data_IF_770813747620
#
_entry.id   IF_770813747620
#
_cell.length_a   1.000
_cell.length_b   1.000
_cell.length_c   1.000
_cell.angle_alpha   90.00
_cell.angle_beta   90.00
_cell.angle_gamma   90.00
#
_symmetry.space_group_name_H-M   'P 1'
#
loop_
_entity.id
_entity.type
_entity.pdbx_description
1 polymer ?
#
# COMPACT_ATOMS: atom_id res chain seq x y z
N UNK A 1 10.02 45.61 5.38
CA UNK A 1 9.38 45.27 6.69
C UNK A 1 7.80 45.13 7.27
N UNK A 2 7.01 45.23 5.89
CA UNK A 2 5.59 45.09 6.57
C UNK A 2 4.76 44.43 5.43
N UNK A 3 4.43 42.80 6.09
CA UNK A 3 3.74 42.14 5.44
C UNK A 3 3.41 40.42 5.36
N UNK A 4 3.72 40.22 6.41
CA UNK A 4 3.77 39.20 6.98
C UNK A 4 2.97 38.73 8.76
N UNK A 5 1.87 39.81 8.73
CA UNK A 5 1.28 39.26 9.71
C UNK A 5 0.07 38.32 9.33
N UNK A 6 -0.46 37.39 9.35
CA UNK A 6 -1.61 36.59 9.09
C UNK A 6 -1.11 35.53 8.73
N UNK A 7 -0.28 34.75 8.65
CA UNK A 7 -0.19 33.02 8.38
C UNK A 7 0.60 32.66 9.43
N UNK A 8 0.03 31.59 10.45
CA UNK A 8 0.48 30.93 11.16
C UNK A 8 1.36 29.73 10.28
N UNK A 9 2.22 30.25 10.46
CA UNK A 9 3.80 28.86 9.61
C UNK A 9 3.33 27.83 10.31
N UNK A 10 2.45 26.77 10.33
CA UNK A 10 2.60 25.73 10.68
C UNK A 10 4.08 25.30 10.79
N UNK A 11 4.86 25.36 11.36
CA UNK A 11 6.45 24.33 11.44
C UNK A 11 6.48 23.03 11.52
N UNK A 12 6.01 22.35 10.17
CA UNK A 12 6.12 20.67 10.25
C UNK A 12 7.51 20.40 10.26
N UNK A 13 8.14 19.34 11.46
CA UNK A 13 9.69 18.81 11.58
C UNK A 13 9.39 17.28 11.37
N UNK A 14 10.17 17.06 10.06
CA UNK A 14 9.92 15.63 10.33
C UNK A 14 11.85 14.72 10.45
N UNK A 15 11.98 14.16 11.55
CA UNK A 15 13.03 13.14 11.86
C UNK A 15 13.54 12.19 11.94
N UNK A 16 14.03 11.93 10.27
CA UNK A 16 13.75 10.47 9.57
C UNK A 16 15.09 9.95 9.28
N UNK A 17 16.15 9.96 10.02
CA UNK A 17 17.61 9.83 9.63
C UNK A 17 17.49 7.89 10.20
N UNK A 18 18.60 7.77 9.83
CA UNK A 18 18.53 5.74 10.30
C UNK A 18 18.98 5.93 12.12
N UNK A 19 19.08 7.04 12.50
CA UNK A 19 19.51 7.04 14.26
C UNK A 19 18.14 7.63 15.03
N UNK A 20 17.62 6.35 15.81
CA UNK A 20 16.52 6.65 16.67
C UNK A 20 16.89 7.42 18.02
N UNK A 21 17.98 8.09 18.22
CA UNK A 21 18.51 8.18 19.23
C UNK A 21 18.17 9.85 18.83
N UNK A 22 19.02 10.00 17.79
CA UNK A 22 18.77 11.29 16.75
C UNK A 22 17.75 11.49 16.20
N UNK A 23 17.04 11.06 15.77
CA UNK A 23 15.31 11.62 15.67
C UNK A 23 14.85 11.68 16.77
N UNK A 24 14.83 11.35 17.78
CA UNK A 24 13.65 11.53 19.21
C UNK A 24 14.54 13.16 19.95
N UNK A 25 15.90 13.22 19.69
CA UNK A 25 16.47 14.20 20.32
C UNK A 25 16.49 15.22 19.37
N UNK A 26 16.13 15.60 17.98
CA UNK A 26 15.89 16.57 16.78
C UNK A 26 14.14 16.62 16.91
N UNK A 27 13.18 15.83 17.82
CA UNK A 27 12.15 15.96 17.56
C UNK A 27 12.06 16.96 18.86
N UNK A 28 12.35 16.59 19.75
CA UNK A 28 12.63 17.48 21.06
C UNK A 28 13.06 19.16 21.09
N UNK A 29 14.29 18.74 20.47
CA UNK A 29 14.73 20.16 19.95
C UNK A 29 13.65 21.26 18.95
N UNK A 30 13.05 20.46 18.06
CA UNK A 30 12.02 21.30 17.09
C UNK A 30 11.06 21.63 18.22
N UNK A 31 10.60 21.09 18.75
CA UNK A 31 9.28 21.21 19.84
C UNK A 31 9.82 22.57 20.31
N UNK A 32 11.10 22.41 21.45
CA UNK A 32 11.29 23.00 22.19
C UNK A 32 11.98 24.31 21.84
N UNK A 33 12.78 24.34 20.89
CA UNK A 33 13.65 25.34 20.20
C UNK A 33 12.68 26.22 19.17
N UNK A 34 12.03 25.49 18.07
CA UNK A 34 11.46 26.07 16.70
C UNK A 34 10.15 25.82 17.20
N UNK A 35 9.49 25.58 18.21
CA UNK A 35 7.76 25.30 17.93
C UNK A 35 7.24 24.71 16.90
N UNK A 36 7.68 23.55 16.74
CA UNK A 36 7.12 22.88 15.60
C UNK A 36 5.49 22.74 15.64
N UNK A 37 4.94 22.90 15.04
CA UNK A 37 2.79 22.26 15.28
C UNK A 37 3.01 20.94 14.90
N UNK A 38 3.69 20.57 14.01
CA UNK A 38 3.86 19.15 14.02
C UNK A 38 4.95 18.17 13.67
N UNK A 39 5.24 17.00 14.20
CA UNK A 39 6.51 16.68 14.57
C UNK A 39 5.92 15.16 14.15
N UNK A 40 7.00 14.60 13.08
CA UNK A 40 7.36 13.03 12.66
C UNK A 40 8.57 12.57 12.86
N UNK A 41 8.54 11.63 13.41
CA UNK A 41 10.05 10.81 14.21
C UNK A 41 9.99 9.47 13.62
N UNK A 42 10.89 9.21 13.37
CA UNK A 42 11.48 7.75 12.58
C UNK A 42 11.93 6.93 13.88
N UNK A 43 11.05 5.65 14.04
CA UNK A 43 11.78 4.86 14.98
C UNK A 43 11.69 3.40 14.28
N UNK A 44 12.79 2.45 14.39
CA UNK A 44 13.24 1.15 13.85
C UNK A 44 12.37 0.25 14.98
N UNK A 45 12.57 0.19 16.08
CA UNK A 45 12.06 -0.72 16.59
C UNK A 45 10.26 -0.48 17.39
N UNK A 46 9.27 -1.64 17.09
CA UNK A 46 8.59 -1.21 18.04
C UNK A 46 7.84 -1.23 19.36
N UNK A 47 9.61 -1.60 20.12
CA UNK A 47 9.48 -1.61 21.26
C UNK A 47 9.70 0.11 21.64
N UNK A 48 10.79 0.46 21.01
CA UNK A 48 10.93 1.65 21.90
C UNK A 48 9.77 2.82 21.22
N UNK A 49 9.02 2.69 19.98
CA UNK A 49 8.10 3.06 19.72
C UNK A 49 6.94 3.15 20.74
N UNK A 50 6.59 2.57 21.31
CA UNK A 50 5.51 2.12 22.54
C UNK A 50 6.11 3.05 23.74
N UNK A 51 7.62 2.71 24.18
CA UNK A 51 8.08 3.69 25.20
C UNK A 51 8.03 5.04 24.68
N UNK A 52 8.30 5.65 23.50
CA UNK A 52 8.56 6.98 22.68
C UNK A 52 7.33 7.58 23.08
N UNK A 53 5.99 7.30 22.68
CA UNK A 53 5.16 7.50 22.62
C UNK A 53 3.89 7.71 24.56
N UNK A 54 4.92 7.68 25.51
CA UNK A 54 4.64 7.74 26.96
C UNK A 54 5.42 8.86 27.48
N UNK A 55 6.80 8.71 26.42
CA UNK A 55 7.85 9.90 27.37
C UNK A 55 7.59 10.90 26.29
N UNK A 56 7.20 10.76 24.77
CA UNK A 56 7.91 12.11 24.10
C UNK A 56 6.58 12.47 22.85
N UNK A 57 5.18 12.81 24.29
CA UNK A 57 4.24 13.40 23.99
C UNK A 57 3.85 14.30 22.62
N UNK A 58 4.70 15.36 22.93
CA UNK A 58 4.96 16.75 21.29
C UNK A 58 5.10 15.92 20.54
N UNK A 59 5.51 14.75 19.99
CA UNK A 59 5.62 13.66 18.61
C UNK A 59 4.47 13.51 18.39
N UNK A 60 3.42 13.83 17.20
CA UNK A 60 2.61 13.94 16.72
C UNK A 60 2.56 12.59 16.01
N UNK A 61 3.43 11.47 15.23
CA UNK A 61 3.04 10.18 14.45
C UNK A 61 4.68 10.01 14.46
N UNK A 62 4.77 8.53 15.04
CA UNK A 62 6.19 7.81 14.56
C UNK A 62 5.83 6.88 13.59
N UNK A 63 7.19 6.62 13.30
CA UNK A 63 6.64 6.30 11.49
C UNK A 63 8.01 4.79 11.51
N UNK A 64 7.49 3.64 11.85
CA UNK A 64 8.36 2.06 12.53
C UNK A 64 8.75 1.89 10.30
N UNK A 65 9.14 1.88 9.80
CA UNK A 65 9.01 1.05 8.28
C UNK A 65 9.02 -0.40 8.54
N UNK A 66 9.56 -0.88 9.13
CA UNK A 66 9.80 -2.38 9.54
C UNK A 66 8.39 -2.44 9.52
N UNK A 67 6.96 -2.44 10.63
CA UNK A 67 5.98 -2.41 10.44
C UNK A 67 5.20 -2.06 9.60
N UNK A 68 5.32 -1.07 9.01
CA UNK A 68 4.79 -0.57 7.52
C UNK A 68 4.82 -1.96 6.50
N UNK A 69 6.07 -1.94 6.54
CA UNK A 69 6.42 -3.58 5.40
C UNK A 69 5.84 -4.72 5.57
N UNK A 70 5.66 -5.11 6.76
CA UNK A 70 5.04 -6.42 7.45
C UNK A 70 3.84 -5.99 7.31
N UNK A 71 3.11 -4.83 8.26
CA UNK A 71 1.72 -4.88 7.74
C UNK A 71 1.15 -5.21 5.94
N UNK A 72 2.21 -4.21 5.03
CA UNK A 72 1.17 -4.13 3.40
C UNK A 72 1.51 -5.83 2.92
N UNK A 73 3.13 -7.01 3.63
CA UNK A 73 3.23 -7.99 3.35
C UNK A 73 1.90 -9.49 3.92
N UNK A 74 1.41 -8.45 4.53
CA UNK A 74 0.78 -9.34 5.75
C UNK A 74 -0.83 -9.39 4.80
N UNK A 75 -0.79 -8.12 4.52
CA UNK A 75 -2.45 -7.70 3.77
C UNK A 75 -2.45 -8.21 2.29
N UNK A 76 -1.27 -8.43 1.92
CA UNK A 76 -1.54 -8.85 0.45
C UNK A 76 -1.28 -10.57 0.52
N UNK A 77 -0.40 -10.96 1.45
CA UNK A 77 -1.28 -12.61 2.15
C UNK A 77 -2.78 -13.22 2.20
N UNK A 78 -3.14 -12.20 2.79
CA UNK A 78 -4.44 -12.05 3.19
C UNK A 78 -5.49 -12.33 2.23
N UNK A 79 -5.21 -11.25 0.83
CA UNK A 79 -5.86 -11.17 0.01
C UNK A 79 -5.52 -11.71 -1.49
N UNK A 80 -5.59 -13.22 -1.87
CA UNK A 80 -4.59 -13.64 -2.69
C UNK A 80 -5.33 -13.02 -4.20
N UNK A 81 -4.54 -12.77 -4.87
CA UNK A 81 -4.36 -12.73 -6.07
C UNK A 81 -4.16 -10.56 -6.35
N UNK A 82 -4.41 -9.73 -5.30
CA UNK A 82 -4.10 -8.11 -5.29
C UNK A 82 -2.42 -8.47 -5.36
N UNK A 83 -2.03 -7.02 -6.02
CA UNK A 83 -0.84 -7.08 -6.41
C UNK A 83 -0.82 -5.54 -5.49
N UNK A 84 -1.94 -5.13 -5.48
CA UNK A 84 -1.17 -3.94 -4.05
C UNK A 84 -2.85 -3.40 -3.55
N UNK A 85 -2.63 -2.88 -2.27
CA UNK A 85 -3.91 -2.65 -1.54
C UNK A 85 -3.53 -1.37 -0.73
N UNK A 86 -4.48 -0.16 -0.77
CA UNK A 86 -4.24 0.85 0.02
C UNK A 86 -5.33 0.86 0.67
N UNK A 87 -4.82 1.54 1.78
CA UNK A 87 -6.21 1.52 2.48
C UNK A 87 -6.63 3.63 2.48
N UNK A 88 -7.66 3.71 2.67
CA UNK A 88 -8.46 5.08 2.64
C UNK A 88 -9.42 5.05 3.75
N UNK A 89 -10.10 5.79 4.61
CA UNK A 89 -11.24 6.34 5.69
C UNK A 89 -11.01 5.19 6.64
N UNK A 90 -9.64 5.26 7.27
CA UNK A 90 -9.24 4.51 8.17
C UNK A 90 -9.33 2.91 8.42
N UNK A 91 -9.04 2.23 7.05
CA UNK A 91 -9.54 1.02 6.35
C UNK A 91 -10.71 0.68 6.30
N UNK A 92 -11.84 1.91 6.04
CA UNK A 92 -13.11 1.08 5.76
C UNK A 92 -13.10 1.05 4.02
N UNK A 93 -12.63 1.74 3.40
CA UNK A 93 -12.22 1.70 2.12
C UNK A 93 -11.05 1.29 1.32
N UNK A 94 -11.19 0.03 0.77
CA UNK A 94 -9.62 -0.32 0.06
C UNK A 94 -9.67 -0.18 -1.36
N UNK A 95 -8.62 0.34 -1.95
CA UNK A 95 -8.08 -0.01 -3.08
C UNK A 95 -7.61 -0.72 -3.72
N UNK A 96 -7.86 -1.66 -4.50
CA UNK A 96 -7.11 -2.88 -4.74
C UNK A 96 -6.76 -2.64 -6.36
N UNK A 97 -5.56 -3.43 -6.60
CA UNK A 97 -4.95 -3.73 -7.88
C UNK A 97 -4.79 -5.59 -8.22
N UNK A 98 -5.42 -6.02 -9.68
CA UNK A 98 -5.33 -6.78 -9.89
C UNK A 98 -4.68 -7.51 -11.25
N UNK A 99 -4.14 -7.90 -11.79
CA UNK A 99 -3.96 -8.61 -13.04
C UNK A 99 -5.05 -8.97 -13.67
N UNK A 100 -5.95 -8.50 -15.04
CA UNK A 100 -6.79 -9.52 -15.85
C UNK A 100 -6.51 -10.42 -16.73
N UNK A 101 -7.05 -11.47 -15.94
CA UNK A 101 -6.38 -13.08 -16.32
C UNK A 101 -7.32 -13.38 -17.25
N UNK A 102 -7.14 -14.54 -18.30
CA UNK A 102 -7.96 -15.00 -19.01
C UNK A 102 -9.12 -15.74 -18.19
N UNK A 103 -8.60 -16.39 -16.81
CA UNK A 103 -9.40 -17.36 -16.45
C UNK A 103 -10.42 -16.42 -15.35
N UNK A 104 -10.60 -14.97 -15.43
CA UNK A 104 -11.00 -14.64 -14.26
C UNK A 104 -12.01 -13.83 -15.20
N UNK A 105 -13.11 -13.02 -14.44
CA UNK A 105 -14.19 -12.24 -14.99
C UNK A 105 -14.12 -10.89 -16.24
N UNK A 106 -12.71 -10.42 -15.80
CA UNK A 106 -12.50 -8.92 -16.51
C UNK A 106 -12.42 -9.01 -17.82
N UNK A 107 -11.40 -10.09 -18.44
CA UNK A 107 -10.68 -10.23 -19.51
C UNK A 107 -12.77 -9.60 -20.71
N UNK A 108 -12.16 -9.33 -21.42
CA UNK A 108 -13.29 -9.24 -22.56
C UNK A 108 -14.58 -8.17 -22.35
N UNK A 109 -14.49 -7.80 -20.96
CA UNK A 109 -15.96 -7.10 -20.46
C UNK A 109 -16.04 -5.90 -20.10
N UNK A 110 -16.89 -5.27 -21.18
CA UNK A 110 -17.14 -3.62 -20.80
C UNK A 110 -17.46 -3.33 -18.64
N UNK A 111 -16.70 -2.06 -18.55
CA UNK A 111 -16.79 -1.93 -17.30
C UNK A 111 -18.56 -1.84 -16.59
N UNK A 112 -19.45 -1.32 -17.44
CA UNK A 112 -20.97 -1.29 -16.74
C UNK A 112 -21.46 -2.54 -16.84
N UNK A 113 -20.77 -3.42 -18.06
CA UNK A 113 -21.27 -4.85 -17.80
C UNK A 113 -21.19 -6.01 -16.15
N UNK A 114 -19.86 -5.21 -15.73
CA UNK A 114 -19.39 -6.02 -14.46
C UNK A 114 -20.26 -5.66 -12.97
N UNK A 115 -20.87 -5.05 -13.47
CA UNK A 115 -22.29 -5.10 -12.21
C UNK A 115 -23.41 -6.16 -12.12
N UNK A 116 -23.15 -6.21 -13.48
CA UNK A 116 -24.49 -7.43 -13.73
C UNK A 116 -23.38 -8.88 -13.49
N UNK A 117 -21.92 -8.86 -13.47
CA UNK A 117 -21.40 -9.73 -12.59
C UNK A 117 -21.42 -10.29 -11.49
N UNK A 118 -21.58 -9.17 -10.84
CA UNK A 118 -21.38 -8.51 -9.21
C UNK A 118 -22.50 -7.97 -8.59
N UNK A 119 -23.36 -8.43 -8.84
CA UNK A 119 -24.81 -7.80 -8.12
C UNK A 119 -25.14 -7.54 -7.00
N UNK A 120 -24.10 -8.60 -6.05
CA UNK A 120 -24.03 -7.93 -4.38
C UNK A 120 -23.28 -7.48 -4.15
N UNK A 121 -22.16 -6.66 -4.75
CA UNK A 121 -21.34 -6.20 -4.19
C UNK A 121 -21.02 -4.24 -5.18
N UNK A 122 -20.64 -3.13 -4.66
CA UNK A 122 -20.73 -2.46 -4.73
C UNK A 122 -19.37 -2.17 -5.26
N UNK A 123 -18.99 -1.83 -6.20
CA UNK A 123 -17.18 -1.80 -6.70
C UNK A 123 -17.21 -0.63 -7.63
N UNK A 124 -15.96 -0.10 -7.86
CA UNK A 124 -15.54 0.64 -9.20
C UNK A 124 -14.30 0.72 -9.83
N UNK A 125 -14.05 1.25 -10.65
CA UNK A 125 -12.76 0.74 -11.52
C UNK A 125 -12.26 2.18 -11.89
N UNK A 126 -11.77 2.61 -10.67
CA UNK A 126 -11.29 4.37 -11.37
C UNK A 126 -9.65 4.17 -12.04
N UNK A 127 -9.01 3.20 -12.03
CA UNK A 127 -8.05 2.86 -13.38
C UNK A 127 -7.65 2.07 -13.81
N UNK A 128 -7.07 1.63 -14.95
CA UNK A 128 -6.71 0.30 -15.66
C UNK A 128 -4.84 0.85 -15.82
N UNK A 129 -3.83 0.15 -15.82
CA UNK A 129 -2.58 0.03 -16.34
C UNK A 129 -2.65 -1.06 -17.34
N UNK A 130 -2.44 -0.22 -18.82
CA UNK A 130 -2.47 -1.06 -19.70
C UNK A 130 -0.81 -1.43 -20.49
N UNK A 131 -0.01 -2.25 -19.93
CA UNK A 131 1.51 -2.11 -19.99
C UNK A 131 2.01 -0.60 -18.87
N UNK A 132 2.68 0.24 -19.84
CA UNK A 132 2.78 1.21 -19.10
C UNK A 132 1.87 2.81 -19.04
N UNK A 133 0.60 2.89 -19.92
CA UNK A 133 -0.02 3.57 -20.14
C UNK A 133 -1.28 3.70 -19.13
N UNK A 134 -1.67 4.64 -18.27
CA UNK A 134 -2.84 4.80 -17.80
C UNK A 134 -3.98 5.09 -18.26
N UNK A 135 -4.86 4.20 -18.38
CA UNK A 135 -6.63 4.38 -18.28
C UNK A 135 -7.40 4.83 -17.38
N UNK A 136 -7.96 6.10 -17.17
CA UNK A 136 -9.20 6.39 -16.58
C UNK A 136 -10.45 5.77 -17.37
N UNK A 137 -10.56 4.87 -16.61
CA UNK A 137 -11.60 3.89 -17.76
C UNK A 137 -13.06 5.22 -17.84
N UNK A 138 -13.92 4.40 -18.70
CA UNK A 138 -15.63 4.86 -19.07
C UNK A 138 -16.54 3.67 -18.54
N UNK A 139 -17.45 3.50 -18.75
CA UNK A 139 -18.24 2.50 -18.38
C UNK A 139 -18.41 1.99 -20.04
N UNK A 140 -17.64 2.35 -21.19
CA UNK A 140 -17.64 1.36 -22.12
C UNK A 140 -15.95 0.93 -23.01
N UNK A 141 -15.25 0.85 -21.57
CA UNK A 141 -13.28 0.56 -21.86
C UNK A 141 -13.53 -0.87 -21.10
N UNK A 142 -13.30 -1.52 -22.44
CA UNK A 142 -12.72 -2.78 -22.17
C UNK A 142 -11.71 -3.15 -21.76
N UNK A 143 -11.78 -4.31 -20.94
CA UNK A 143 -10.55 -4.59 -20.00
C UNK A 143 -10.13 -6.05 -21.07
N UNK A 144 -8.74 -5.67 -21.09
CA UNK A 144 -8.01 -6.50 -21.82
C UNK A 144 -7.04 -7.65 -20.82
N UNK A 145 -7.08 -9.01 -21.33
CA UNK A 145 -5.95 -9.47 -21.03
C UNK A 145 -4.94 -9.22 -20.38
N UNK A 146 -3.96 -9.37 -19.02
CA UNK A 146 -2.48 -8.31 -18.96
C UNK A 146 -3.11 -6.97 -18.30
N UNK A 147 -4.06 -6.43 -18.59
CA UNK A 147 -4.17 -5.47 -18.09
C UNK A 147 -4.14 -5.19 -16.07
N UNK A 148 -3.56 -4.38 -15.53
CA UNK A 148 -3.91 -4.12 -14.42
C UNK A 148 -5.08 -3.88 -13.52
N UNK A 149 -5.92 -3.91 -13.27
CA UNK A 149 -6.76 -3.18 -12.97
C UNK A 149 -7.10 -2.54 -11.49
N UNK A 150 -7.40 -1.55 -11.59
CA UNK A 150 -7.68 -1.08 -10.26
C UNK A 150 -8.78 -1.08 -9.53
N UNK A 151 -9.50 -1.48 -8.47
CA UNK A 151 -11.01 -1.13 -8.20
C UNK A 151 -10.92 -0.72 -6.86
N UNK A 152 -11.99 -0.06 -6.28
CA UNK A 152 -12.13 -0.22 -5.21
C UNK A 152 -13.60 -0.12 -4.71
N UNK A 153 -13.65 -1.04 -3.55
CA UNK A 153 -14.67 -1.53 -2.67
C UNK A 153 -14.97 -1.06 -0.88
N UNK A 154 -15.83 -1.18 -0.52
CA UNK A 154 -15.80 -1.30 1.01
C UNK A 154 -15.04 -2.56 1.46
N UNK A 155 -14.33 -2.38 2.58
CA UNK A 155 -13.69 -3.55 3.48
C UNK A 155 -14.25 -4.68 3.60
N UNK A 156 -15.59 -4.56 3.98
CA UNK A 156 -16.35 -5.73 4.25
C UNK A 156 -16.43 -6.83 2.99
N UNK A 157 -16.31 -6.39 1.66
CA UNK A 157 -16.81 -6.92 0.56
C UNK A 157 -15.50 -7.49 -0.08
N UNK A 158 -14.09 -6.83 0.04
CA UNK A 158 -13.01 -6.60 -0.70
C UNK A 158 -12.66 -8.05 -1.18
N UNK A 159 -12.58 -9.13 -0.05
CA UNK A 159 -11.89 -10.09 -0.29
C UNK A 159 -12.75 -10.88 -1.23
N UNK A 160 -14.24 -10.96 -1.03
CA UNK A 160 -15.56 -11.32 -1.97
C UNK A 160 -14.99 -10.75 -3.88
N UNK A 161 -15.34 -9.71 -3.42
CA UNK A 161 -15.15 -8.59 -4.93
C UNK A 161 -13.27 -9.16 -5.86
N UNK A 162 -12.63 -9.62 -5.10
CA UNK A 162 -11.21 -9.82 -5.34
C UNK A 162 -11.46 -11.49 -5.66
N UNK A 163 -11.82 -11.94 -5.09
CA UNK A 163 -12.36 -13.86 -5.41
C UNK A 163 -13.02 -14.24 -6.48
N UNK A 164 -13.82 -13.12 -7.01
CA UNK A 164 -15.04 -13.01 -7.90
C UNK A 164 -14.55 -12.83 -9.34
N UNK A 165 -13.66 -11.65 -8.89
CA UNK A 165 -12.59 -11.18 -10.22
C UNK A 165 -11.79 -11.84 -10.69
N UNK A 166 -10.91 -12.51 -9.66
CA UNK A 166 -9.71 -13.57 -9.76
C UNK A 166 -10.65 -14.81 -10.25
N UNK A 167 -11.52 -15.19 -10.02
CA UNK A 167 -12.39 -16.88 -9.64
C UNK A 167 -10.55 -17.47 -9.46
N UNK A 168 -10.48 -17.26 -8.09
CA UNK A 168 -9.88 -17.75 -7.05
C UNK A 168 -10.20 -18.79 -6.42
N UNK A 169 -9.79 -20.42 -6.54
CA UNK A 169 -10.36 -21.90 -6.00
C UNK A 169 -10.00 -21.37 -4.50
N UNK A 170 -8.93 -20.90 -4.00
CA UNK A 170 -7.88 -21.19 -2.55
C UNK A 170 -7.22 -20.20 -1.80
N UNK A 171 -7.54 -19.96 -0.60
CA UNK A 171 -6.29 -18.91 -0.10
C UNK A 171 -5.13 -19.72 -0.19
N UNK A 172 -4.03 -18.48 0.50
CA UNK A 172 -2.78 -19.03 0.57
C UNK A 172 -2.71 -20.12 1.57
N UNK A 173 -1.63 -20.90 1.96
CA UNK A 173 -1.53 -21.31 3.36
C UNK A 173 0.07 -21.62 3.62
N UNK A 174 1.40 -21.96 2.47
CA UNK A 174 2.45 -22.22 2.88
C UNK A 174 3.27 -20.73 2.41
N UNK A 175 4.04 -20.34 3.22
CA UNK A 175 4.35 -19.13 2.86
C UNK A 175 6.03 -19.17 3.14
N UNK A 176 6.84 -19.36 2.73
CA UNK A 176 8.59 -19.46 2.67
C UNK A 176 8.68 -17.88 2.92
N UNK A 177 9.56 -17.71 3.81
CA UNK A 177 10.40 -16.14 3.87
C UNK A 177 11.76 -16.24 4.03
N UNK A 178 12.58 -15.53 3.13
CA UNK A 178 13.75 -16.13 3.25
C UNK A 178 14.51 -14.16 4.03
N UNK A 179 14.85 -14.66 4.70
CA UNK A 179 15.49 -13.50 5.51
C UNK A 179 15.32 -13.33 7.15
N UNK A 180 16.11 -13.44 8.05
CA UNK A 180 15.68 -13.44 9.66
C UNK A 180 16.20 -12.73 9.98
N UNK A 181 16.10 -11.52 9.41
CA UNK A 181 16.54 -10.24 9.82
C UNK A 181 15.10 -9.75 10.72
N UNK A 182 15.20 -8.12 11.13
CA UNK A 182 13.85 -7.77 11.75
C UNK A 182 12.65 -7.29 10.99
N UNK A 183 12.81 -7.07 9.88
CA UNK A 183 11.63 -7.33 8.94
C UNK A 183 11.14 -9.29 8.82
N UNK A 184 11.77 -10.11 8.64
CA UNK A 184 11.33 -11.86 8.27
C UNK A 184 11.04 -11.94 9.99
N UNK A 185 11.71 -11.57 10.71
CA UNK A 185 11.33 -12.47 12.22
C UNK A 185 9.77 -11.86 12.51
N UNK A 186 9.61 -10.28 12.61
CA UNK A 186 8.97 -9.43 12.47
C UNK A 186 7.16 -9.89 12.10
N UNK A 187 7.34 -9.92 10.40
CA UNK A 187 6.55 -10.47 9.38
C UNK A 187 5.79 -12.33 9.92
N UNK A 188 7.00 -13.20 10.20
CA UNK A 188 6.43 -14.32 10.68
C UNK A 188 6.11 -14.26 11.71
N UNK A 189 6.37 -13.32 12.59
CA UNK A 189 5.28 -13.47 13.93
C UNK A 189 4.31 -12.66 13.67
N UNK A 190 3.84 -12.22 12.69
CA UNK A 190 2.32 -12.15 12.74
C UNK A 190 1.76 -12.77 11.74
N UNK A 191 2.06 -13.66 11.00
CA UNK A 191 1.44 -14.75 10.25
C UNK A 191 1.27 -16.03 10.32
N UNK A 192 1.91 -16.36 11.64
CA UNK A 192 2.43 -17.44 11.71
C UNK A 192 1.13 -18.73 12.23
N UNK A 193 0.29 -18.00 12.96
CA UNK A 193 -1.28 -18.27 13.13
C UNK A 193 -1.99 -18.30 12.08
N UNK A 194 -1.75 -17.35 11.12
CA UNK A 194 -2.68 -18.03 9.84
C UNK A 194 -1.75 -18.46 8.83
N UNK A 195 -0.83 -19.34 8.93
CA UNK A 195 0.08 -19.45 7.75
C UNK A 195 0.86 -20.46 8.46
N UNK A 196 0.97 -21.31 7.19
CA UNK A 196 2.14 -22.36 7.65
C UNK A 196 3.65 -22.11 6.96
N UNK A 197 4.60 -20.90 8.02
CA UNK A 197 5.43 -20.37 7.62
C UNK A 197 6.88 -21.14 7.73
N UNK A 198 7.73 -20.76 7.03
CA UNK A 198 9.10 -21.42 6.93
C UNK A 198 9.81 -20.38 6.81
N UNK A 199 10.78 -20.35 7.59
CA UNK A 199 12.01 -19.04 7.68
C UNK A 199 13.28 -19.45 6.97
N UNK A 200 13.99 -18.78 5.97
CA UNK A 200 14.89 -19.02 5.43
C UNK A 200 16.02 -18.30 6.26
N UNK A 201 17.42 -18.38 6.53
CA UNK A 201 18.53 -17.56 6.27
C UNK A 201 19.58 -18.44 6.33
N UNK A 202 20.78 -17.53 5.42
CA UNK A 202 21.92 -18.32 5.54
C UNK A 202 22.86 -18.06 6.87
N UNK A 203 22.69 -17.07 7.28
CA UNK A 203 23.60 -16.92 9.02
C UNK A 203 22.53 -17.53 9.73
N UNK A 204 23.72 -18.51 10.69
CA UNK A 204 23.25 -19.25 11.67
C UNK A 204 22.84 -18.56 12.73
N UNK A 205 23.52 -17.78 13.18
CA UNK A 205 23.49 -17.33 14.84
C UNK A 205 21.79 -16.44 14.42
N UNK A 206 21.44 -15.80 12.73
CA UNK A 206 19.93 -15.37 13.36
C UNK A 206 18.86 -16.34 13.25
N UNK A 207 19.75 -17.36 12.51
CA UNK A 207 18.59 -18.73 12.53
C UNK A 207 18.38 -19.06 13.74
N UNK A 208 19.20 -19.01 14.80
CA UNK A 208 19.09 -19.37 16.36
C UNK A 208 18.44 -18.39 17.45
N UNK A 209 18.69 -17.36 17.09
CA UNK A 209 18.15 -15.98 17.52
C UNK A 209 16.28 -16.21 17.16
N UNK A 210 16.18 -16.21 15.91
CA UNK A 210 14.95 -16.59 15.51
C UNK A 210 14.04 -17.81 15.88
N UNK A 211 14.82 -19.18 15.96
CA UNK A 211 13.79 -20.28 16.43
C UNK A 211 14.06 -20.15 18.29
N UNK A 212 14.54 -18.94 18.87
CA UNK A 212 14.63 -18.44 20.33
C UNK A 212 13.46 -18.27 20.64
N UNK A 213 13.20 -16.98 19.52
CA UNK A 213 11.89 -16.11 19.86
C UNK A 213 10.64 -16.19 19.18
N UNK A 214 10.76 -17.31 18.21
CA UNK A 214 9.31 -17.67 16.89
C UNK A 214 8.88 -18.80 17.21
N UNK A 215 7.59 -19.07 18.06
CA UNK A 215 7.14 -20.22 18.28
C UNK A 215 6.16 -20.84 17.09
N UNK A 216 6.05 -21.88 17.14
CA UNK A 216 5.64 -22.41 15.60
C UNK A 216 6.05 -22.81 14.86
N UNK A 217 7.40 -22.35 14.27
CA UNK A 217 8.21 -21.67 12.80
C UNK A 217 9.01 -22.47 13.07
N UNK A 218 9.20 -23.10 11.50
CA UNK A 218 10.16 -24.23 10.84
C UNK A 218 11.35 -22.88 10.36
N UNK A 219 12.52 -22.60 11.18
CA UNK A 219 13.46 -21.45 11.29
C UNK A 219 14.65 -22.66 10.14
N UNK A 220 15.44 -22.79 8.82
CA UNK A 220 16.01 -23.04 7.77
C UNK A 220 17.26 -22.58 8.03
N UNK A 221 18.61 -22.91 8.39
CA UNK A 221 19.89 -22.41 8.48
C UNK A 221 20.56 -23.11 6.73
N UNK A 222 19.87 -22.10 5.63
CA UNK A 222 20.59 -22.56 4.31
C UNK A 222 20.25 -21.02 3.40
N UNK A 223 20.95 -21.11 2.41
CA UNK A 223 21.31 -20.19 1.06
C UNK A 223 19.67 -20.26 0.63
N UNK A 224 18.60 -19.10 0.61
CA UNK A 224 17.33 -18.97 -0.26
C UNK A 224 17.73 -19.18 -2.24
N UNK A 225 18.51 -19.11 -2.20
CA UNK A 225 19.33 -19.20 -3.47
C UNK A 225 19.31 -20.55 -4.33
N UNK A 226 19.47 -21.27 -2.99
CA UNK A 226 20.18 -23.14 -3.19
C UNK A 226 19.30 -23.77 -3.96
N UNK A 227 19.03 -24.17 -5.13
CA UNK A 227 17.78 -25.04 -6.20
C UNK A 227 17.88 -25.91 -4.95
N UNK A 228 18.77 -27.02 -4.46
CA UNK A 228 18.48 -28.25 -4.21
C UNK A 228 17.73 -28.49 -3.09
N UNK A 229 18.35 -27.45 -1.94
CA UNK A 229 17.78 -27.16 -0.91
C UNK A 229 16.41 -26.87 -0.67
N UNK A 230 15.61 -25.38 -1.68
CA UNK A 230 14.48 -25.32 -1.61
C UNK A 230 13.54 -26.46 -1.98
N UNK A 231 14.12 -27.37 -3.54
CA UNK A 231 13.46 -28.05 -4.18
C UNK A 231 13.12 -29.77 -2.67
N UNK A 232 14.15 -29.84 -1.82
CA UNK A 232 14.10 -30.88 -0.64
C UNK A 232 13.08 -30.22 0.38
N UNK A 233 12.87 -28.98 0.15
CA UNK A 233 12.04 -28.32 1.57
C UNK A 233 10.21 -27.92 1.11
N UNK A 234 10.07 -28.47 -0.38
CA UNK A 234 9.12 -28.40 -0.65
C UNK A 234 8.12 -27.41 -1.82
N UNK A 235 9.32 -26.58 -2.15
CA UNK A 235 8.92 -25.31 -2.77
C UNK A 235 8.26 -25.03 -3.73
N UNK A 236 7.61 -26.15 -4.76
CA UNK A 236 6.43 -26.38 -5.29
C UNK A 236 5.38 -26.38 -4.63
N UNK A 237 5.22 -26.36 -3.44
CA UNK A 237 4.19 -26.62 -2.55
C UNK A 237 3.79 -24.72 -1.92
N UNK A 238 4.69 -24.02 -2.29
CA UNK A 238 4.75 -23.05 -1.77
C UNK A 238 3.62 -21.86 -2.03
N UNK A 239 2.83 -21.33 -1.48
CA UNK A 239 1.79 -20.47 -2.10
C UNK A 239 2.52 -18.91 -2.25
N UNK A 240 3.45 -18.75 -1.64
CA UNK A 240 4.07 -17.33 -1.76
C UNK A 240 5.19 -17.56 -0.92
N UNK A 241 6.31 -17.05 -2.06
CA UNK A 241 7.58 -16.63 -1.28
C UNK A 241 8.04 -15.16 -1.20
N UNK A 242 8.76 -15.07 -0.11
CA UNK A 242 8.87 -13.84 0.88
C UNK A 242 10.37 -13.43 0.41
N UNK A 243 10.94 -12.25 -0.12
CA UNK A 243 12.41 -12.43 -0.29
C UNK A 243 12.29 -10.49 0.73
N UNK A 244 13.06 -11.09 1.89
CA UNK A 244 13.04 -9.98 2.68
C UNK A 244 14.61 -9.43 3.57
N UNK A 245 15.54 -10.05 2.88
CA UNK A 245 16.64 -9.86 3.34
C UNK A 245 17.10 -8.72 3.07
N UNK A 246 18.37 -8.16 3.57
CA UNK A 246 19.19 -6.58 3.54
C UNK A 246 19.83 -6.33 2.21
N UNK A 247 19.72 -7.71 1.34
CA UNK A 247 20.48 -7.44 -0.61
C UNK A 247 19.84 -7.42 -1.29
N UNK A 248 19.21 -6.68 -2.12
CA UNK A 248 18.31 -6.49 -3.42
C UNK A 248 18.90 -7.68 -4.49
N UNK A 249 20.12 -7.99 -4.84
CA UNK A 249 20.36 -9.22 -5.53
C UNK A 249 20.05 -10.15 -4.72
N UNK A 250 20.23 -10.73 -3.63
CA UNK A 250 19.72 -12.04 -2.78
C UNK A 250 18.41 -11.71 -3.36
N UNK A 251 17.30 -10.85 -2.84
CA UNK A 251 16.24 -10.97 -2.79
C UNK A 251 15.58 -11.03 -4.38
N UNK A 252 16.15 -10.36 -5.36
CA UNK A 252 16.05 -10.79 -6.57
C UNK A 252 16.03 -12.27 -7.67
N UNK A 253 17.37 -12.36 -6.72
CA UNK A 253 17.60 -14.34 -7.28
C UNK A 253 16.83 -14.82 -6.73
N UNK A 254 16.78 -14.83 -5.11
CA UNK A 254 16.08 -16.04 -4.59
C UNK A 254 14.70 -16.15 -4.96
N UNK A 255 14.15 -14.93 -5.35
CA UNK A 255 12.49 -14.75 -5.69
C UNK A 255 12.11 -15.35 -7.05
N UNK A 256 13.41 -15.10 -8.10
CA UNK A 256 13.45 -15.61 -9.46
C UNK A 256 13.89 -17.43 -9.18
N UNK A 257 14.52 -18.00 -8.63
CA UNK A 257 14.58 -19.43 -8.16
C UNK A 257 13.45 -20.01 -7.59
N UNK A 258 12.87 -19.30 -5.93
CA UNK A 258 11.30 -19.69 -6.11
C UNK A 258 10.04 -20.04 -6.82
N UNK A 259 10.35 -18.85 -7.75
CA UNK A 259 9.10 -19.03 -9.07
C UNK A 259 9.38 -19.99 -10.07
N UNK A 260 10.58 -20.42 -10.27
CA UNK A 260 10.96 -20.86 -11.54
C UNK A 260 10.94 -22.57 -10.82
N UNK A 261 11.42 -22.87 -9.55
CA UNK A 261 10.93 -24.24 -9.36
C UNK A 261 9.24 -24.30 -8.54
N UNK A 262 8.94 -23.31 -8.54
CA UNK A 262 7.00 -23.36 -8.88
C UNK A 262 6.61 -23.35 -7.95
N UNK A 263 6.99 -21.54 -6.75
CA UNK A 263 6.21 -21.36 -6.23
C UNK A 263 4.75 -20.29 -6.78
N UNK A 264 4.18 -20.22 -6.26
CA UNK A 264 3.07 -19.65 -7.24
C UNK A 264 3.22 -18.03 -7.36
N UNK A 265 3.39 -17.71 -5.83
CA UNK A 265 3.58 -16.10 -5.99
C UNK A 265 5.03 -15.86 -5.16
N UNK A 266 5.51 -14.50 -5.73
CA UNK A 266 6.49 -13.91 -4.92
C UNK A 266 6.25 -12.35 -4.66
N UNK A 267 6.94 -12.12 -3.27
CA UNK A 267 6.49 -10.92 -3.02
C UNK A 267 8.21 -10.46 -2.33
N UNK A 268 8.91 -9.53 -3.04
CA UNK A 268 9.99 -8.92 -2.88
C UNK A 268 10.47 -7.85 -2.36
N UNK A 269 11.15 -7.69 -1.42
CA UNK A 269 11.47 -6.02 -1.42
C UNK A 269 12.60 -5.72 -1.89
N UNK A 270 12.82 -4.67 -2.80
CA UNK A 270 13.82 -4.03 -3.37
C UNK A 270 14.24 -2.28 -2.72
N UNK A 271 15.47 -2.04 -2.80
CA UNK A 271 15.45 -0.73 -1.83
C UNK A 271 15.91 0.19 -3.14
N UNK A 272 16.85 -0.34 -4.27
CA UNK A 272 17.47 0.60 -5.47
C UNK A 272 16.43 0.34 -6.55
N UNK A 273 15.79 1.50 -6.90
CA UNK A 273 14.79 2.02 -7.72
C UNK A 273 15.77 1.36 -8.69
N UNK A 274 17.26 1.43 -9.01
CA UNK A 274 17.50 1.00 -10.91
C UNK A 274 17.61 -0.80 -10.77
N UNK A 275 16.92 -1.29 -9.56
CA UNK A 275 16.45 -2.56 -10.03
C UNK A 275 15.13 -2.97 -10.59
N UNK A 276 14.37 -1.98 -10.52
CA UNK A 276 12.80 -1.81 -10.52
C UNK A 276 12.62 -2.37 -12.23
N UNK A 277 13.56 -1.79 -12.87
CA UNK A 277 13.77 -1.60 -14.34
C UNK A 277 14.82 -2.85 -15.03
N UNK A 278 15.47 -3.78 -14.22
CA UNK A 278 16.23 -4.56 -14.49
C UNK A 278 15.97 -5.80 -14.24
N UNK A 279 14.88 -5.90 -13.53
CA UNK A 279 13.83 -6.98 -13.21
C UNK A 279 12.76 -6.67 -14.34
N UNK A 280 12.43 -7.65 -15.37
CA UNK A 280 11.29 -8.45 -16.36
C UNK A 280 9.84 -7.87 -15.34
N UNK A 281 9.36 -7.06 -16.31
CA UNK A 281 8.12 -6.82 -16.24
C UNK A 281 6.88 -8.24 -15.34
N UNK A 282 7.12 -9.38 -15.87
CA UNK A 282 6.57 -10.42 -15.46
C UNK A 282 7.77 -11.52 -14.46
N UNK A 283 9.00 -10.99 -14.13
CA UNK A 283 10.16 -12.36 -13.62
C UNK A 283 9.22 -12.15 -12.04
N UNK A 284 8.52 -11.29 -11.61
CA UNK A 284 8.23 -11.04 -10.09
C UNK A 284 7.04 -10.61 -10.03
N UNK A 285 6.20 -11.23 -9.18
CA UNK A 285 4.47 -11.07 -9.09
C UNK A 285 4.74 -9.46 -8.35
N UNK A 286 5.12 -9.10 -7.02
CA UNK A 286 4.93 -8.23 -5.85
C UNK A 286 6.38 -7.59 -6.02
N UNK A 287 6.46 -6.32 -6.29
CA UNK A 287 7.90 -5.81 -5.56
C UNK A 287 7.49 -4.39 -4.50
N UNK A 288 7.96 -4.89 -3.39
CA UNK A 288 8.09 -3.71 -2.46
C UNK A 288 9.05 -2.95 -2.35
N UNK A 289 8.79 -1.50 -2.45
CA UNK A 289 9.95 -0.09 -1.83
C UNK A 289 9.58 -0.35 -0.45
N UNK A 290 10.61 -0.58 0.32
CA UNK A 290 10.69 0.10 1.85
C UNK A 290 10.44 1.90 1.25
N UNK A 291 11.09 2.53 1.04
CA UNK A 291 11.06 3.54 0.24
C UNK A 291 9.55 4.72 0.22
N UNK A 292 9.30 3.81 -0.45
CA UNK A 292 7.84 4.37 -0.92
C UNK A 292 6.85 4.34 -0.24
N UNK A 293 6.93 2.99 0.60
CA UNK A 293 5.99 3.11 1.49
C UNK A 293 6.18 3.79 2.36
N UNK A 294 7.34 4.01 3.16
CA UNK A 294 7.74 5.01 4.16
C UNK A 294 7.34 6.99 3.72
N UNK A 295 7.75 7.35 2.13
CA UNK A 295 7.30 8.40 1.97
C UNK A 295 5.95 8.55 1.89
N UNK A 296 5.29 7.68 1.58
CA UNK A 296 3.65 7.81 1.42
C UNK A 296 2.96 8.17 2.70
N UNK A 297 3.88 7.47 3.70
CA UNK A 297 3.29 7.39 5.26
C UNK A 297 3.01 9.32 5.84
N UNK A 298 5.04 9.59 5.25
CA UNK A 298 4.95 10.81 5.62
C UNK A 298 4.55 11.97 4.91
N UNK A 299 3.93 11.71 3.93
CA UNK A 299 3.11 12.64 2.98
C UNK A 299 1.92 12.89 3.47
N UNK A 300 1.13 12.02 4.25
CA UNK A 300 0.16 11.99 4.96
C UNK A 300 0.36 13.23 5.85
N UNK A 301 1.00 13.42 6.86
CA UNK A 301 1.55 14.33 7.59
C UNK A 301 1.94 15.74 6.96
N UNK A 302 2.40 16.37 5.98
CA UNK A 302 3.23 17.36 5.73
C UNK A 302 1.76 17.76 4.99
N UNK A 303 1.19 17.28 3.97
CA UNK A 303 0.25 17.96 3.55
C UNK A 303 -0.75 18.58 3.70
N UNK A 304 -0.78 20.39 3.73
CA UNK A 304 -1.50 21.04 4.38
C UNK A 304 -3.67 20.58 3.95
N UNK A 305 -3.97 21.14 4.82
CA UNK A 305 -5.50 21.05 4.38
C UNK A 305 -6.56 19.91 4.72
N UNK A 306 -7.15 19.65 4.15
CA UNK A 306 -8.43 18.44 4.48
C UNK A 306 -7.61 17.38 3.61
N UNK A 307 -6.16 17.09 3.17
CA UNK A 307 -5.88 15.74 2.75
C UNK A 307 -5.71 15.18 4.29
N UNK A 308 -6.18 13.91 3.77
CA UNK A 308 -6.04 12.94 4.92
C UNK A 308 -4.90 11.92 4.14
N UNK A 309 -5.36 11.32 3.34
CA UNK A 309 -4.68 10.32 3.19
C UNK A 309 -3.63 10.23 1.60
N UNK A 310 -2.81 10.00 1.68
CA UNK A 310 -1.66 9.85 -0.17
C UNK A 310 -1.00 8.98 -0.47
N UNK A 311 -1.96 8.20 -1.07
CA UNK A 311 -0.93 6.83 -2.03
C UNK A 311 -0.63 6.82 -3.38
N UNK A 312 1.02 7.01 -3.48
CA UNK A 312 1.12 6.91 -4.82
C UNK A 312 0.98 5.16 -5.25
N UNK A 313 0.53 5.36 -6.34
CA UNK A 313 -0.36 4.10 -7.02
C UNK A 313 1.14 3.87 -8.31
N UNK A 314 1.02 2.45 -8.69
CA UNK A 314 2.06 2.13 -9.54
C UNK A 314 3.14 3.02 -9.58
N UNK A 315 4.21 2.97 -8.29
CA UNK A 315 5.80 3.81 -8.88
C UNK A 315 5.86 5.11 -8.91
N UNK A 316 4.38 5.53 -8.48
CA UNK A 316 3.93 7.26 -8.53
C UNK A 316 3.34 7.87 -10.33
N UNK A 317 3.31 7.05 -11.08
CA UNK A 317 2.11 7.06 -12.31
C UNK A 317 1.21 8.06 -11.84
N UNK A 318 0.44 7.70 -10.79
CA UNK A 318 -0.54 7.96 -10.66
C UNK A 318 -0.65 8.58 -9.14
N UNK A 319 -1.57 8.99 -8.34
CA UNK A 319 -1.83 9.13 -7.02
C UNK A 319 -3.41 9.21 -6.72
N UNK A 320 -3.51 8.53 -5.55
CA UNK A 320 -4.71 8.34 -4.92
C UNK A 320 -4.82 8.76 -3.31
N UNK A 321 -6.19 9.90 -3.38
CA UNK A 321 -5.95 10.61 -2.54
C UNK A 321 -7.48 11.00 -1.54
N UNK A 322 -7.27 10.73 0.09
CA UNK A 322 -8.37 11.19 0.20
C UNK A 322 -8.76 12.51 0.97
N UNK A 323 -9.71 13.54 0.52
CA UNK A 323 -10.15 14.63 0.91
C UNK A 323 -11.21 14.92 1.60
N UNK A 324 -11.23 15.33 2.53
CA UNK A 324 -12.23 16.27 3.65
C UNK A 324 -12.77 17.32 2.59
N UNK A 325 -14.28 17.30 2.98
CA UNK A 325 -15.06 18.42 2.84
C UNK A 325 -15.46 19.40 3.86
N UNK A 326 -14.56 20.20 3.92
CA UNK A 326 -14.90 21.49 4.82
C UNK A 326 -14.88 22.60 4.45
N UNK A 327 -15.22 23.85 5.49
CA UNK A 327 -15.16 25.25 5.24
C UNK A 327 -15.30 25.45 4.32
N UNK A 328 -13.43 25.28 3.83
CA UNK A 328 -12.82 25.88 2.60
C UNK A 328 -13.58 25.40 0.88
N UNK A 329 -14.29 24.17 1.08
CA UNK A 329 -14.96 23.07 0.05
C UNK A 329 -16.11 23.47 -0.28
N UNK A 330 -16.49 25.45 -0.03
CA UNK A 330 -18.32 25.49 -0.47
C UNK A 330 -18.61 25.21 -2.04
N UNK A 331 -17.63 25.56 -3.17
CA UNK A 331 -17.87 25.08 -4.02
C UNK A 331 -18.34 23.60 -4.55
N UNK A 332 -17.63 22.81 -3.68
CA UNK A 332 -18.19 20.98 -3.65
C UNK A 332 -19.36 20.93 -3.00
N UNK A 333 -19.75 21.80 -2.32
CA UNK A 333 -21.41 21.09 -1.29
C UNK A 333 -22.07 21.19 -2.45
N UNK A 334 -22.80 20.51 -2.15
CA UNK A 334 -23.94 19.91 -2.79
C UNK A 334 -24.50 19.93 -4.44
N UNK A 335 -23.41 19.85 -4.93
CA UNK A 335 -23.40 19.61 -6.40
C UNK A 335 -23.44 18.45 -6.43
N UNK A 336 -23.56 17.56 -7.57
CA UNK A 336 -23.45 16.03 -7.89
C UNK A 336 -22.15 16.06 -8.80
N UNK A 337 -21.45 14.79 -8.46
CA UNK A 337 -20.21 14.44 -9.24
C UNK A 337 -19.79 15.30 -10.39
N UNK A 338 -21.02 14.83 -11.40
CA UNK A 338 -21.11 15.18 -12.74
C UNK A 338 -21.29 16.86 -13.11
N UNK A 339 -21.91 17.58 -11.90
CA UNK A 339 -21.54 18.92 -12.17
C UNK A 339 -20.30 19.27 -12.02
N UNK A 340 -18.95 18.54 -11.47
CA UNK A 340 -18.44 19.27 -11.19
C UNK A 340 -16.77 19.42 -12.06
N UNK A 341 -17.28 18.99 -13.56
CA UNK A 341 -16.54 18.97 -14.86
C UNK A 341 -15.01 18.92 -14.73
N UNK A 342 -14.75 17.73 -13.98
CA UNK A 342 -13.67 17.18 -13.59
C UNK A 342 -12.37 17.01 -15.58
N UNK A 343 -11.80 17.16 -15.13
CA UNK A 343 -10.69 16.91 -16.15
C UNK A 343 -10.52 15.12 -16.28
N UNK A 344 -10.29 14.74 -17.54
CA UNK A 344 -10.46 13.25 -17.77
C UNK A 344 -9.24 12.29 -16.96
N UNK A 345 -8.52 13.16 -16.67
CA UNK A 345 -7.05 12.52 -15.51
C UNK A 345 -7.56 12.32 -14.00
N UNK A 346 -8.97 12.96 -13.80
CA UNK A 346 -9.44 12.84 -11.89
C UNK A 346 -10.47 12.19 -12.41
N UNK A 347 -10.97 11.36 -11.57
CA UNK A 347 -12.32 10.64 -11.01
C UNK A 347 -12.23 10.54 -9.08
N UNK A 348 -13.48 10.10 -8.89
CA UNK A 348 -13.87 10.01 -7.49
C UNK A 348 -14.92 8.92 -7.40
N UNK A 349 -14.33 8.02 -7.06
CA UNK A 349 -14.62 6.33 -7.41
C UNK A 349 -15.05 6.51 -5.96
N UNK A 350 -14.98 6.94 -4.51
CA UNK A 350 -15.79 6.74 -3.46
C UNK A 350 -15.87 7.68 -2.49
N UNK A 351 -17.13 7.75 -1.62
CA UNK A 351 -16.70 8.95 -0.51
C UNK A 351 -17.67 8.12 0.80
N UNK A 352 -16.39 8.82 1.47
CA UNK A 352 -17.05 8.27 3.15
C UNK A 352 -17.89 9.40 3.53
N UNK A 353 -19.38 8.53 4.37
CA UNK A 353 -20.07 9.84 4.70
C UNK A 353 -20.04 9.49 6.30
N UNK A 354 -19.62 9.68 7.05
CA UNK A 354 -19.71 9.47 8.58
C UNK A 354 -19.10 7.93 9.15
N UNK A 355 -20.22 7.26 8.95
CA UNK A 355 -19.71 5.84 8.91
C UNK A 355 -19.98 4.49 7.50
N UNK A 356 -20.82 5.66 7.05
CA UNK A 356 -20.72 5.10 5.42
C UNK A 356 -20.29 5.15 4.34
N UNK A 357 -19.98 3.83 3.57
CA UNK A 357 -19.06 3.76 2.48
C UNK A 357 -19.81 3.91 0.90
N UNK A 358 -20.25 5.28 0.28
CA UNK A 358 -20.61 5.02 -0.97
C UNK A 358 -20.04 5.26 -2.02
N UNK A 359 -20.18 4.51 -2.93
CA UNK A 359 -19.85 3.81 -4.26
C UNK A 359 -19.71 5.05 -5.32
N UNK A 360 -19.16 5.92 -5.37
CA UNK A 360 -19.21 7.43 -6.12
C UNK A 360 -20.09 7.22 -7.67
N UNK A 361 -20.79 7.70 -8.03
CA UNK A 361 -21.45 7.99 -9.39
C UNK A 361 -21.69 9.13 -9.91
N UNK A 362 -22.04 9.83 -10.72
CA UNK A 362 -21.46 11.22 -11.69
C UNK A 362 -23.05 11.71 -10.88
N UNK A 363 -24.29 11.13 -10.56
CA UNK A 363 -25.30 11.41 -9.64
C UNK A 363 -25.44 11.12 -8.25
N UNK A 364 -23.94 11.38 -7.88
CA UNK A 364 -23.88 10.52 -6.23
C UNK A 364 -23.76 12.70 -6.02
N UNK A 365 -24.93 13.21 -4.94
CA UNK A 365 -24.21 14.36 -4.60
C UNK A 365 -23.45 14.85 -3.51
N UNK A 366 -22.60 15.68 -3.09
CA UNK A 366 -21.40 15.90 -1.94
C UNK A 366 -22.05 16.58 -0.94
N UNK A 367 -22.16 16.25 -0.29
CA UNK A 367 -22.29 16.97 1.43
C UNK A 367 -21.07 17.80 2.97
N UNK A 368 -21.58 17.94 2.94
CA UNK A 368 -20.68 18.80 4.16
C UNK A 368 -20.13 17.64 4.99
N UNK A 369 -18.68 17.27 5.77
CA UNK A 369 -17.91 16.68 6.38
C UNK A 369 -17.95 15.13 5.33
N UNK A 370 -18.16 14.70 4.00
CA UNK A 370 -17.71 13.61 3.43
C UNK A 370 -15.85 13.88 3.11
N UNK A 371 -15.82 12.72 2.75
CA UNK A 371 -13.64 12.38 2.88
C UNK A 371 -14.34 11.70 1.26
N UNK A 372 -13.76 12.12 0.23
CA UNK A 372 -14.19 12.23 -1.21
C UNK A 372 -12.67 11.38 -1.11
N UNK A 373 -12.38 10.43 -2.08
CA UNK A 373 -11.38 9.48 -2.67
C UNK A 373 -11.07 9.81 -3.86
N UNK A 374 -10.22 10.69 -3.71
CA UNK A 374 -9.62 11.12 -5.47
C UNK A 374 -8.46 10.50 -6.33
N UNK A 375 -8.49 9.98 -7.71
CA UNK A 375 -7.70 8.91 -8.17
C UNK A 375 -7.16 10.72 -9.20
N UNK A 376 -6.22 10.21 -9.57
CA UNK A 376 -6.13 11.57 -10.52
C UNK A 376 -4.03 11.26 -11.42
N UNK A 377 -3.52 11.50 -12.56
CA UNK A 377 -2.85 10.94 -13.02
C UNK A 377 -1.64 11.59 -12.81
N UNK A 378 -1.32 12.97 -12.56
CA UNK A 378 -0.31 13.60 -12.05
C UNK A 378 -1.22 15.45 -11.40
N UNK A 379 0.38 15.48 -10.76
CA UNK A 379 -0.21 16.42 -10.11
C UNK A 379 -0.64 18.20 -10.36
N UNK A 380 -0.38 18.55 -11.52
CA UNK A 380 -0.88 19.39 -12.15
C UNK A 380 -2.13 19.15 -12.26
N UNK A 381 -3.14 17.98 -12.69
CA UNK A 381 -4.44 17.79 -12.65
C UNK A 381 -5.08 18.04 -11.25
N UNK A 382 -4.53 17.55 -9.82
CA UNK A 382 -4.70 18.16 -8.53
C UNK A 382 -5.19 19.27 -8.27
N UNK A 383 -3.82 20.04 -8.45
CA UNK A 383 -3.71 21.63 -8.55
C UNK A 383 -4.75 22.47 -9.10
N UNK A 384 -4.67 21.90 -10.40
CA UNK A 384 -6.34 22.66 -10.97
C UNK A 384 -7.25 22.20 -10.23
N UNK A 385 -7.39 21.33 -10.05
CA UNK A 385 -8.55 20.57 -8.88
C UNK A 385 -8.81 21.48 -8.07
N UNK A 386 -7.80 21.52 -6.94
CA UNK A 386 -7.95 22.45 -6.00
C UNK A 386 -8.32 24.27 -6.44
N UNK A 387 -7.76 24.18 -7.01
CA UNK A 387 -7.64 25.91 -7.82
C UNK A 387 -9.14 25.89 -8.04
N UNK A 388 -9.77 25.10 -9.07
CA UNK A 388 -11.33 25.42 -8.80
C UNK A 388 -12.26 25.27 -7.92
N UNK A 389 -11.88 24.36 -6.86
CA UNK A 389 -12.99 23.97 -5.54
C UNK A 389 -12.40 24.82 -4.52
N UNK A 390 -11.71 24.88 -4.38
CA UNK A 390 -10.96 26.00 -3.24
C UNK A 390 -11.63 27.28 -2.95
#
# INVERSE_FOLDING_TARGET
DEGLVGSEMCIRDSCLTDSEEINLLASLIGKQKFNAGRIVCRLKSSEYTKIAKEITPFVDFFINPEDLITDEIRSLLHHPGALEILDFAEGKIKLVSVYAKQSGILVGRQIKELKDDLPEYETRIPAIYRGDELIIPTGTTTINEGDEVYFIADEKHIEDVTKELQKLESQYKNVFVAGAGNIGKSLVKKINDDFNTKLIDKNKDKCELASEELDNVLVLNSDAADKEFLSSEGISECDVFVAVTQDDESNVLCSLMSKKLGSKKTITIINKEAYFDLVGKNELDIIISPVQITVSHVLKFIRKGSVSNVHKVKKGMAEAIEIGVDASSEKLKGKLISELGLDENINIPAIKRGEEVIMAHGNTQIHDDDHLIVFYKNKDVIDSFYEKFR
#
